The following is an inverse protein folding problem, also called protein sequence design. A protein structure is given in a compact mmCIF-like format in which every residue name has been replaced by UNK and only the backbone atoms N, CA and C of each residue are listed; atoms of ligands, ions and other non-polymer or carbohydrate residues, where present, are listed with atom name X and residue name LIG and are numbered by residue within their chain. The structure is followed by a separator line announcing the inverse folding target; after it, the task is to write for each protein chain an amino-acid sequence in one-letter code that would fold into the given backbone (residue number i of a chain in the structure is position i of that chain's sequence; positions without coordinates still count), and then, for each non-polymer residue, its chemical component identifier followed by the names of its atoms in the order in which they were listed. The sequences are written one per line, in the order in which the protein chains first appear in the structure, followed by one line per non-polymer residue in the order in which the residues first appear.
data_IF_110202982008
#
_entry.id   IF_110202982008
#
_cell.length_a   1.000
_cell.length_b   1.000
_cell.length_c   1.000
_cell.angle_alpha   90.00
_cell.angle_beta   90.00
_cell.angle_gamma   90.00
#
_symmetry.space_group_name_H-M   'P 1'
#
loop_
_entity.id
_entity.type
_entity.pdbx_description
1 polymer ?
#
# COMPACT_ATOMS: atom_id res chain seq x y z
N UNK A 1 -39.66 12.91 -15.14
CA UNK A 1 -39.14 12.88 -13.76
C UNK A 1 -37.64 11.77 -14.36
N UNK A 2 -36.90 13.01 -13.90
CA UNK A 2 -35.29 12.84 -14.70
C UNK A 2 -34.74 12.36 -13.63
N UNK A 3 -34.53 10.91 -13.23
CA UNK A 3 -33.79 10.54 -12.45
C UNK A 3 -32.04 11.22 -12.54
N UNK A 4 -31.64 11.61 -11.36
CA UNK A 4 -30.34 11.84 -11.27
C UNK A 4 -29.08 10.29 -10.69
N UNK A 5 -28.79 9.81 -12.01
CA UNK A 5 -27.52 8.85 -11.20
C UNK A 5 -26.87 9.64 -10.85
N UNK A 6 -26.40 9.77 -9.22
CA UNK A 6 -25.20 9.79 -7.92
C UNK A 6 -24.09 9.16 -8.61
N UNK A 7 -23.47 9.69 -9.34
CA UNK A 7 -21.83 8.92 -9.40
C UNK A 7 -21.04 9.10 -8.40
N UNK A 8 -20.85 8.12 -7.33
CA UNK A 8 -20.18 8.15 -6.86
C UNK A 8 -18.89 8.92 -6.72
N UNK A 9 -18.44 9.84 -5.45
CA UNK A 9 -17.82 10.58 -4.92
C UNK A 9 -16.37 9.75 -4.98
N UNK A 10 -15.79 10.70 -5.49
CA UNK A 10 -13.84 10.62 -5.41
C UNK A 10 -13.23 10.18 -3.88
N UNK A 11 -13.42 8.82 -4.06
CA UNK A 11 -12.70 8.18 -2.70
C UNK A 11 -11.47 8.65 -3.01
N UNK A 12 -11.00 9.40 -2.00
CA UNK A 12 -9.36 9.86 -1.80
C UNK A 12 -8.85 8.95 -1.79
N UNK A 13 -7.52 8.78 -2.29
CA UNK A 13 -6.15 7.33 -3.02
C UNK A 13 -5.81 7.04 -1.99
N UNK A 14 -6.14 7.50 -0.42
CA UNK A 14 -5.14 6.75 0.72
C UNK A 14 -6.20 5.81 0.92
N UNK A 15 -7.68 4.96 0.72
CA UNK A 15 -8.43 4.27 0.68
C UNK A 15 -8.31 3.05 0.19
N UNK A 16 -8.04 3.53 -1.08
CA UNK A 16 -7.70 2.57 -2.21
C UNK A 16 -7.30 0.91 -2.08
N UNK A 17 -6.07 1.27 -1.52
CA UNK A 17 -5.42 -0.34 -1.45
C UNK A 17 -5.41 -0.85 -0.12
N UNK A 18 -6.37 -0.54 0.75
CA UNK A 18 -6.47 -1.60 2.07
C UNK A 18 -7.32 -2.61 1.26
N UNK A 19 -6.96 -3.83 2.29
CA UNK A 19 -7.83 -5.31 1.90
C UNK A 19 -8.85 -4.87 2.95
N UNK A 20 -9.96 -5.59 2.41
CA UNK A 20 -11.25 -5.97 3.02
C UNK A 20 -11.09 -6.88 4.12
N UNK A 21 -11.33 -6.60 5.66
CA UNK A 21 -11.12 -7.17 6.60
C UNK A 21 -12.33 -8.59 6.83
N UNK A 22 -12.35 -9.55 6.16
CA UNK A 22 -13.25 -10.72 5.73
C UNK A 22 -13.98 -11.37 6.80
N UNK A 23 -13.25 -10.93 8.12
CA UNK A 23 -14.04 -11.39 9.33
C UNK A 23 -15.26 -10.42 9.55
N UNK A 24 -14.95 -9.19 9.46
CA UNK A 24 -16.10 -8.21 9.61
C UNK A 24 -17.53 -8.14 8.40
N UNK A 25 -17.52 -8.96 7.35
CA UNK A 25 -18.19 -8.98 6.30
C UNK A 25 -19.30 -9.62 7.01
N UNK A 26 -20.96 -10.10 6.48
CA UNK A 26 -21.97 -10.74 6.24
C UNK A 26 -21.61 -11.35 4.97
N UNK A 27 -22.23 -13.02 4.81
CA UNK A 27 -22.57 -13.66 3.71
C UNK A 27 -23.10 -13.26 2.28
N UNK A 28 -23.86 -11.92 2.87
CA UNK A 28 -24.73 -11.15 1.75
C UNK A 28 -23.48 -10.05 1.17
N UNK A 29 -23.01 -9.61 1.98
CA UNK A 29 -21.90 -8.44 1.38
C UNK A 29 -20.75 -8.80 0.78
N UNK A 30 -20.27 -10.37 1.19
CA UNK A 30 -19.57 -10.91 0.18
C UNK A 30 -20.04 -11.46 -0.66
N UNK A 31 -21.37 -12.31 -1.39
CA UNK A 31 -21.89 -12.07 -2.16
C UNK A 31 -21.91 -11.04 -3.29
N UNK A 32 -22.59 -9.97 -2.38
CA UNK A 32 -22.54 -9.03 -3.42
C UNK A 32 -21.22 -8.76 -3.60
N UNK A 33 -20.24 -8.57 -2.91
CA UNK A 33 -18.83 -8.18 -3.51
C UNK A 33 -18.22 -9.34 -4.49
N UNK A 34 -18.74 -10.40 -4.72
CA UNK A 34 -18.59 -11.70 -5.50
C UNK A 34 -19.08 -11.43 -6.97
N UNK A 35 -20.30 -10.79 -6.51
CA UNK A 35 -21.07 -10.24 -8.25
C UNK A 35 -20.24 -9.17 -9.06
N UNK A 36 -20.02 -7.87 -8.01
CA UNK A 36 -19.54 -6.75 -8.64
C UNK A 36 -17.93 -6.99 -8.89
N UNK A 37 -17.48 -7.84 -8.75
CA UNK A 37 -15.94 -8.55 -9.15
C UNK A 37 -16.09 -9.01 -10.22
N UNK A 38 -17.17 -10.23 -10.56
CA UNK A 38 -17.48 -10.91 -11.78
C UNK A 38 -17.81 -10.49 -12.89
N UNK A 39 -18.76 -9.40 -12.48
CA UNK A 39 -19.36 -7.88 -13.67
C UNK A 39 -17.97 -7.45 -14.46
N UNK A 40 -17.34 -6.87 -13.37
CA UNK A 40 -15.86 -5.79 -13.82
C UNK A 40 -15.08 -7.07 -14.29
N UNK A 41 -14.79 -7.63 -13.59
CA UNK A 41 -13.97 -9.05 -14.68
C UNK A 41 -14.48 -9.52 -16.58
N UNK A 42 -15.58 -9.98 -16.31
CA UNK A 42 -16.40 -10.33 -17.66
C UNK A 42 -16.47 -9.06 -18.46
N UNK A 43 -16.67 -8.05 -17.74
CA UNK A 43 -16.72 -6.52 -19.26
C UNK A 43 -15.33 -6.49 -19.59
N UNK A 44 -13.91 -6.80 -18.36
CA UNK A 44 -12.58 -6.12 -19.03
C UNK A 44 -12.09 -7.73 -19.78
N UNK A 45 -12.63 -8.70 -19.83
CA UNK A 45 -12.41 -9.84 -20.04
C UNK A 45 -13.39 -9.66 -21.65
N UNK A 46 -14.17 -9.51 -22.15
CA UNK A 46 -15.19 -9.22 -23.12
C UNK A 46 -14.45 -9.45 -24.62
N UNK A 47 -13.35 -8.60 -24.52
CA UNK A 47 -12.43 -9.08 -25.92
C UNK A 47 -11.61 -9.94 -25.95
N UNK A 48 -11.42 -10.73 -24.45
CA UNK A 48 -10.73 -12.47 -24.66
C UNK A 48 -11.46 -13.60 -24.55
N UNK A 49 -13.17 -12.90 -24.65
CA UNK A 49 -13.46 -14.41 -25.02
C UNK A 49 -13.42 -14.88 -26.15
N UNK A 50 -13.39 -16.78 -26.44
CA UNK A 50 -13.85 -17.09 -27.36
C UNK A 50 -15.38 -16.85 -27.39
N UNK A 51 -15.86 -17.15 -29.09
CA UNK A 51 -16.97 -16.81 -29.37
C UNK A 51 -17.95 -18.23 -28.70
N UNK A 52 -16.89 -19.40 -28.71
CA UNK A 52 -17.70 -20.76 -28.65
C UNK A 52 -17.56 -20.92 -27.00
N UNK A 53 -17.15 -20.37 -26.25
CA UNK A 53 -16.57 -20.67 -24.57
C UNK A 53 -17.93 -21.14 -23.82
N UNK A 54 -18.15 -22.16 -23.67
CA UNK A 54 -19.22 -22.45 -22.91
C UNK A 54 -19.37 -21.77 -21.43
N UNK A 55 -20.81 -21.41 -21.31
CA UNK A 55 -20.82 -20.84 -19.97
C UNK A 55 -20.20 -21.31 -18.87
N UNK A 56 -20.20 -22.71 -18.64
CA UNK A 56 -19.56 -23.21 -17.35
C UNK A 56 -18.11 -22.91 -17.37
N UNK A 57 -17.36 -23.05 -18.24
CA UNK A 57 -16.22 -22.27 -18.43
C UNK A 57 -15.76 -20.93 -18.14
N UNK A 58 -17.06 -20.08 -18.57
CA UNK A 58 -16.82 -18.86 -18.12
C UNK A 58 -17.32 -18.54 -16.40
N UNK A 59 -17.98 -19.18 -16.48
CA UNK A 59 -18.20 -19.05 -14.88
C UNK A 59 -17.04 -19.71 -14.26
N UNK A 60 -16.57 -20.84 -14.23
CA UNK A 60 -15.50 -21.47 -13.32
C UNK A 60 -14.37 -20.19 -13.71
N UNK A 61 -13.85 -19.20 -14.48
CA UNK A 61 -12.51 -18.49 -14.51
C UNK A 61 -13.28 -17.63 -13.81
N UNK A 62 -14.45 -16.77 -13.92
CA UNK A 62 -15.09 -15.88 -12.85
C UNK A 62 -14.79 -16.50 -11.50
N UNK A 63 -15.45 -17.41 -11.13
CA UNK A 63 -15.14 -17.86 -9.51
C UNK A 63 -13.89 -17.86 -9.13
N UNK A 64 -12.44 -18.39 -9.83
CA UNK A 64 -11.30 -18.40 -9.17
C UNK A 64 -10.84 -16.30 -9.37
N UNK A 65 -11.40 -15.80 -10.47
CA UNK A 65 -11.24 -14.35 -10.08
C UNK A 65 -12.15 -13.65 -8.21
N UNK A 66 -13.09 -14.43 -8.28
CA UNK A 66 -13.68 -13.57 -7.04
C UNK A 66 -13.19 -14.57 -6.23
N UNK A 67 -12.51 -16.32 -5.63
CA UNK A 67 -11.12 -16.12 -5.07
C UNK A 67 -10.54 -15.02 -4.40
N UNK A 68 -9.63 -15.24 -5.80
CA UNK A 68 -8.18 -14.38 -5.36
C UNK A 68 -8.64 -12.73 -5.33
N UNK A 69 -9.85 -12.15 -5.47
CA UNK A 69 -10.18 -10.89 -5.89
C UNK A 69 -10.71 -10.53 -4.33
N UNK A 70 -11.39 -11.54 -3.75
CA UNK A 70 -12.59 -11.49 -2.05
C UNK A 70 -11.79 -10.50 -1.27
N UNK A 71 -9.97 -10.55 -0.93
CA UNK A 71 -9.82 -9.85 0.09
C UNK A 71 -9.86 -8.09 0.17
N UNK A 72 -10.34 -7.84 -1.80
CA UNK A 72 -9.52 -6.39 -2.06
C UNK A 72 -11.21 -5.59 -2.50
N UNK A 73 -11.11 -4.41 -2.28
CA UNK A 73 -11.82 -3.71 -2.90
C UNK A 73 -11.95 -3.85 -3.95
N UNK A 74 -13.61 -3.14 -4.76
CA UNK A 74 -13.62 -3.29 -5.93
C UNK A 74 -12.86 -2.26 -6.96
N UNK A 75 -12.81 -1.24 -6.55
CA UNK A 75 -11.62 -0.18 -6.52
C UNK A 75 -10.52 -0.28 -6.56
N UNK A 76 -9.67 -0.94 -6.09
CA UNK A 76 -8.32 -1.80 -5.78
C UNK A 76 -8.40 -2.27 -7.08
N UNK A 77 -9.23 -3.04 -7.71
CA UNK A 77 -9.28 -4.78 -8.41
C UNK A 77 -9.10 -3.65 -9.86
N UNK A 78 -10.28 -2.32 -9.87
CA UNK A 78 -10.28 -1.86 -10.98
C UNK A 78 -8.69 -1.08 -11.33
N UNK A 79 -8.32 -0.29 -10.55
CA UNK A 79 -7.80 0.44 -10.83
C UNK A 79 -6.39 -0.34 -11.20
N UNK A 80 -5.86 -1.43 -10.46
CA UNK A 80 -4.85 -2.69 -10.96
C UNK A 80 -5.50 -3.11 -12.07
N UNK A 81 -6.05 -3.30 -12.59
CA UNK A 81 -6.36 -4.44 -13.71
C UNK A 81 -6.32 -3.18 -15.20
N UNK A 82 -7.11 -1.54 -14.51
CA UNK A 82 -6.77 -0.92 -15.73
C UNK A 82 -5.16 -0.58 -15.94
N UNK A 83 -4.37 -0.48 -14.86
CA UNK A 83 -2.69 -0.41 -15.13
C UNK A 83 -2.28 -1.60 -15.67
N UNK A 84 -2.61 -2.69 -15.34
CA UNK A 84 -2.41 -3.86 -16.12
C UNK A 84 -1.93 -4.04 -17.39
N UNK A 85 -3.63 -3.76 -18.06
CA UNK A 85 -3.88 -3.23 -19.62
C UNK A 85 -3.39 -2.33 -19.54
N UNK A 86 -2.66 -1.06 -19.40
CA UNK A 86 -2.39 -0.09 -20.27
C UNK A 86 -0.43 -0.89 -20.53
N UNK A 87 0.06 -1.14 -18.96
CA UNK A 87 1.26 -1.53 -19.50
C UNK A 87 1.44 -3.07 -20.27
N UNK A 88 0.25 -3.79 -20.52
CA UNK A 88 0.28 -5.20 -21.20
C UNK A 88 -1.13 -5.39 -22.53
N UNK A 89 -0.73 -4.44 -23.17
CA UNK A 89 -1.62 -4.42 -24.37
C UNK A 89 -2.11 -5.44 -25.14
N UNK A 90 -1.68 -6.50 -25.02
CA UNK A 90 -1.50 -7.18 -25.97
C UNK A 90 -1.27 -8.77 -25.06
N UNK A 91 -1.84 -9.16 -24.08
CA UNK A 91 -1.58 -9.99 -23.43
C UNK A 91 -3.22 -10.06 -22.19
N UNK A 92 -3.66 -11.10 -21.78
CA UNK A 92 -4.76 -11.47 -21.43
C UNK A 92 -4.24 -11.42 -19.85
N UNK A 93 -5.15 -10.50 -18.97
CA UNK A 93 -4.61 -10.84 -17.56
C UNK A 93 -5.27 -11.95 -17.18
N UNK A 94 -4.69 -12.47 -15.75
CA UNK A 94 -5.38 -13.49 -15.18
C UNK A 94 -5.14 -13.47 -13.82
N UNK A 95 -5.66 -13.46 -12.71
CA UNK A 95 -5.94 -13.06 -11.10
C UNK A 95 -4.62 -13.02 -10.39
N UNK A 96 -3.87 -14.20 -10.93
CA UNK A 96 -2.37 -14.03 -9.88
C UNK A 96 -1.74 -12.54 -10.83
N UNK A 97 -1.69 -12.43 -11.91
CA UNK A 97 -0.87 -11.35 -12.13
C UNK A 97 -1.78 -9.92 -11.51
N UNK A 98 -2.89 -9.60 -10.77
CA UNK A 98 -3.68 -8.37 -10.38
C UNK A 98 -2.99 -8.61 -9.14
N UNK A 99 -3.45 -10.17 -8.33
CA UNK A 99 -2.92 -10.19 -6.41
C UNK A 99 -1.58 -9.79 -6.71
N UNK A 100 -0.29 -10.17 -6.88
CA UNK A 100 1.03 -9.83 -7.13
C UNK A 100 1.14 -8.34 -6.93
N UNK A 101 0.41 -7.61 -7.68
CA UNK A 101 0.47 -6.23 -7.92
C UNK A 101 -0.54 -5.32 -6.40
N UNK A 102 -1.34 -5.96 -6.27
CA UNK A 102 -2.14 -5.47 -4.87
C UNK A 102 -1.41 -5.44 -4.06
N UNK A 103 -1.26 -6.90 -3.42
CA UNK A 103 0.11 -6.92 -2.17
C UNK A 103 1.30 -6.33 -2.80
N UNK A 104 2.10 -6.57 -3.74
CA UNK A 104 2.93 -5.82 -3.77
C UNK A 104 3.25 -4.12 -3.39
N UNK A 105 2.27 -3.59 -4.17
CA UNK A 105 1.37 -2.11 -3.85
C UNK A 105 1.08 -1.89 -2.36
N UNK A 106 0.52 -2.71 -1.62
CA UNK A 106 0.27 -2.56 0.04
C UNK A 106 1.77 -2.86 0.45
N UNK A 107 2.53 -4.11 0.34
CA UNK A 107 3.87 -3.93 0.81
C UNK A 107 4.56 -2.31 0.90
N UNK A 108 4.66 -1.81 -0.49
CA UNK A 108 5.47 -0.91 -0.49
C UNK A 108 4.73 0.54 0.76
N UNK A 109 3.44 0.65 0.48
CA UNK A 109 2.62 1.53 1.52
C UNK A 109 2.95 1.13 3.18
N UNK A 110 2.63 0.11 3.26
CA UNK A 110 3.37 -0.40 4.89
C UNK A 110 4.56 0.05 5.26
N UNK A 111 5.86 -0.61 4.00
CA UNK A 111 7.00 0.27 4.34
C UNK A 111 6.87 1.18 4.28
N UNK A 112 6.05 2.53 3.58
CA UNK A 112 6.52 3.96 3.34
C UNK A 112 6.19 4.54 5.06
N UNK A 113 4.94 3.81 5.34
CA UNK A 113 3.92 4.18 6.60
C UNK A 113 4.84 3.94 7.77
N UNK A 114 5.70 2.85 8.04
CA UNK A 114 6.70 2.37 8.61
C UNK A 114 7.40 3.34 8.81
N UNK A 115 8.01 3.76 7.64
CA UNK A 115 9.72 4.37 7.67
C UNK A 115 9.11 6.08 8.19
N UNK A 116 7.97 6.06 8.34
CA UNK A 116 7.13 8.02 8.27
C UNK A 116 7.18 7.65 10.25
N UNK A 117 6.58 6.79 10.57
CA UNK A 117 6.61 6.54 12.04
C UNK A 117 7.72 6.46 12.53
N UNK A 118 8.49 5.57 12.18
CA UNK A 118 10.25 5.91 12.38
C UNK A 118 10.78 6.95 12.70
N UNK A 119 10.63 7.83 11.35
CA UNK A 119 11.27 9.17 11.87
C UNK A 119 10.51 10.04 12.92
N UNK A 120 8.96 9.90 12.78
CA UNK A 120 9.01 10.90 13.83
C UNK A 120 8.96 10.05 15.67
N UNK A 121 9.48 9.20 15.65
CA UNK A 121 9.47 8.58 16.45
C UNK A 121 11.06 8.47 17.14
N UNK A 122 12.09 9.42 16.61
CA UNK A 122 13.37 9.61 16.86
C UNK A 122 13.51 11.12 17.60
N UNK A 123 13.73 10.61 19.05
CA UNK A 123 13.79 11.43 19.63
C UNK A 123 14.55 12.80 19.22
N UNK A 124 14.43 13.73 19.23
CA UNK A 124 14.67 14.91 18.37
C UNK A 124 16.14 15.23 18.92
N UNK A 125 16.84 14.69 17.76
CA UNK A 125 18.65 14.69 17.78
C UNK A 125 18.78 16.28 17.90
N UNK A 126 19.53 16.11 19.37
CA UNK A 126 20.91 17.25 19.20
C UNK A 126 20.75 18.08 17.85
N UNK A 127 20.37 19.16 18.06
CA UNK A 127 19.76 20.47 17.53
C UNK A 127 22.00 20.70 16.91
N UNK A 128 22.50 20.46 15.93
CA UNK A 128 23.30 20.59 15.52
C UNK A 128 24.12 21.61 15.10
N UNK A 129 23.40 22.44 16.23
CA UNK A 129 24.03 23.72 16.61
C UNK A 129 24.38 24.25 18.07
N UNK A 130 25.52 23.18 18.38
CA UNK A 130 26.11 23.21 19.88
C UNK A 130 27.28 24.27 19.30
N UNK A 131 26.59 25.66 20.27
CA UNK A 131 27.95 26.81 20.03
C UNK A 131 29.02 26.03 20.82
N UNK A 132 30.29 26.14 20.12
CA UNK A 132 31.23 25.68 20.51
C UNK A 132 31.56 26.11 21.95
N UNK A 133 31.04 26.86 22.42
CA UNK A 133 31.37 27.57 24.00
C UNK A 133 30.30 26.38 25.08
N UNK A 134 29.29 25.43 24.06
CA UNK A 134 28.45 24.89 25.02
C UNK A 134 28.74 23.54 25.37
N UNK A 135 29.45 23.38 23.87
CA UNK A 135 30.51 21.76 23.99
C UNK A 135 31.27 21.74 24.94
N UNK A 136 32.03 22.77 25.44
CA UNK A 136 33.23 22.95 25.88
C UNK A 136 32.40 22.51 27.52
N UNK A 137 31.45 23.90 28.30
CA UNK A 137 30.84 23.75 29.41
C UNK A 137 30.22 21.86 29.59
N UNK A 138 30.15 21.57 28.66
CA UNK A 138 29.09 19.78 28.64
C UNK A 138 30.25 18.77 28.90
N UNK A 139 31.71 19.10 28.13
CA UNK A 139 32.88 18.55 28.84
C UNK A 139 33.34 18.68 29.80
N UNK A 140 33.53 19.87 30.45
CA UNK A 140 34.11 19.95 31.86
C UNK A 140 32.86 19.36 33.20
N UNK A 141 31.66 19.20 32.69
CA UNK A 141 30.74 18.61 33.37
C UNK A 141 30.98 17.15 33.75
N UNK A 142 31.34 16.68 33.00
CA UNK A 142 31.48 15.63 32.30
C UNK A 142 32.73 14.98 33.30
N UNK A 143 34.03 15.66 33.50
CA UNK A 143 34.79 15.47 33.68
C UNK A 143 35.03 15.61 35.33
N UNK A 144 33.97 16.52 35.73
CA UNK A 144 33.96 16.65 37.06
C UNK A 144 33.19 15.11 37.76
N UNK A 145 31.63 14.70 36.62
CA UNK A 145 31.33 13.57 37.07
C UNK A 145 31.87 12.29 36.64
N UNK A 146 32.77 12.05 35.70
CA UNK A 146 33.29 11.13 35.49
C UNK A 146 34.95 10.97 35.22
N UNK A 147 35.81 11.67 36.39
CA UNK A 147 37.10 11.78 36.56
C UNK A 147 37.92 10.82 35.31
N UNK A 148 38.80 11.07 34.50
CA UNK A 148 40.02 10.17 34.06
C UNK A 148 38.71 9.60 32.84
N UNK A 149 37.58 9.44 32.44
CA UNK A 149 36.61 9.10 31.57
C UNK A 149 37.22 9.60 30.15
N UNK A 150 37.62 10.79 29.83
CA UNK A 150 38.11 11.98 29.09
C UNK A 150 39.14 12.03 28.84
N UNK A 151 39.85 11.43 27.58
CA UNK A 151 41.48 11.92 27.39
C UNK A 151 41.38 13.00 26.54
N UNK A 152 41.92 14.36 27.09
CA UNK A 152 41.70 15.34 26.08
C UNK A 152 43.27 14.98 25.66
N UNK A 153 42.91 15.49 23.65
CA UNK A 153 44.51 15.43 23.68
C UNK A 153 44.99 16.45 23.47
N UNK A 154 46.63 16.18 23.36
CA UNK A 154 47.30 17.68 23.80
C UNK A 154 46.89 18.49 22.51
N UNK A 155 47.20 19.64 22.94
CA UNK A 155 47.10 20.84 21.33
C UNK A 155 48.40 20.87 21.12
N UNK A 156 48.55 20.40 19.62
CA UNK A 156 49.65 20.56 18.50
C UNK A 156 50.04 21.98 18.49
N UNK A 157 51.30 22.13 19.25
CA UNK A 157 52.13 24.04 19.13
C UNK A 157 52.24 23.81 17.46
N UNK A 158 52.19 24.79 17.09
CA UNK A 158 53.13 25.07 16.35
C UNK A 158 54.05 25.30 15.95
#
# INVERSE_FOLDING_TARGET
MTTIVKFPQIVEPHSLMTPLLNEFRSPQEIAAHRVQTSILVEIILDGYWQADMSEMKRNMILADWCDEMEPWTLECIRAVLRKWRRQNPNKKPNPGHIREILERTLAERKAFEGRAVAQQQLPPALHKNSDPCARLAHIDELEVEFPGLIKRMPKVSE
#
